data_IF_649380587864
#
_entry.id   IF_649380587864
#
_cell.length_a   1.000
_cell.length_b   1.000
_cell.length_c   1.000
_cell.angle_alpha   90.00
_cell.angle_beta   90.00
_cell.angle_gamma   90.00
#
_symmetry.space_group_name_H-M   'P 1'
#
loop_
_entity.id
_entity.type
_entity.pdbx_description
1 polymer ?
#
# COMPACT_ATOMS: atom_id res chain seq x y z
N UNK A 1 -0.20 8.14 16.15
CA UNK A 1 -0.30 7.12 14.60
C UNK A 1 1.27 7.08 14.22
N UNK A 2 1.31 5.60 13.82
CA UNK A 2 2.91 5.77 13.26
C UNK A 2 2.83 5.28 11.88
N UNK A 3 3.50 6.25 10.21
CA UNK A 3 3.44 5.87 9.02
C UNK A 3 4.61 5.10 8.82
N UNK A 4 4.75 4.14 8.19
CA UNK A 4 5.86 3.66 7.68
C UNK A 4 6.11 4.49 6.27
N UNK A 5 7.04 4.64 5.74
CA UNK A 5 7.32 5.40 4.17
C UNK A 5 8.64 4.26 3.92
N UNK A 6 8.45 3.88 2.61
CA UNK A 6 8.95 3.33 1.81
C UNK A 6 9.10 3.70 0.65
N UNK A 7 11.01 3.92 0.19
CA UNK A 7 11.58 4.14 -1.31
C UNK A 7 10.80 3.43 -2.16
N UNK A 8 10.03 3.70 -3.13
CA UNK A 8 10.31 2.49 -4.60
C UNK A 8 10.62 3.26 -5.81
N UNK A 9 11.31 2.73 -6.60
CA UNK A 9 11.98 2.92 -7.82
C UNK A 9 10.71 2.89 -8.80
N UNK A 10 10.33 3.36 -9.45
CA UNK A 10 9.16 3.30 -10.46
C UNK A 10 9.63 2.51 -11.48
N UNK A 11 10.52 2.39 -12.59
CA UNK A 11 10.88 1.42 -13.19
C UNK A 11 11.61 0.28 -13.05
N UNK A 12 12.02 -0.47 -12.29
CA UNK A 12 13.04 -1.14 -11.14
C UNK A 12 12.25 -1.44 -10.20
N UNK A 13 11.14 -1.59 -9.30
CA UNK A 13 10.76 -1.44 -8.14
C UNK A 13 11.11 -2.94 -7.19
N UNK A 14 11.50 -2.49 -5.57
CA UNK A 14 12.19 -4.14 -5.17
C UNK A 14 11.27 -4.93 -4.65
N UNK A 15 10.89 -5.85 -4.90
CA UNK A 15 9.89 -6.87 -4.91
C UNK A 15 9.93 -6.96 -3.18
N UNK A 16 10.51 -6.74 -2.06
CA UNK A 16 10.83 -6.81 -0.70
C UNK A 16 9.56 -5.27 -0.41
N UNK A 17 9.38 -4.54 -0.88
CA UNK A 17 8.65 -3.30 -0.84
C UNK A 17 7.40 -3.57 -0.70
N UNK A 18 7.13 -4.05 -2.51
CA UNK A 18 5.73 -4.62 -2.55
C UNK A 18 5.19 -5.60 -1.69
N UNK A 19 6.02 -6.75 -1.55
CA UNK A 19 5.60 -7.88 -0.70
C UNK A 19 4.83 -7.20 0.50
N UNK A 20 5.85 -6.22 0.91
CA UNK A 20 5.66 -5.83 2.47
C UNK A 20 3.99 -5.12 2.46
N UNK A 21 3.54 -3.91 1.42
CA UNK A 21 2.66 -3.41 0.97
C UNK A 21 1.55 -4.34 0.84
N UNK A 22 1.93 -5.91 0.30
CA UNK A 22 0.80 -6.69 0.14
C UNK A 22 0.28 -7.01 1.78
N UNK A 23 1.29 -7.49 2.37
CA UNK A 23 0.73 -8.31 3.75
C UNK A 23 0.14 -7.08 4.45
N UNK A 24 0.73 -5.82 4.32
CA UNK A 24 -0.66 -4.64 5.14
C UNK A 24 -1.73 -4.74 5.16
N UNK A 25 -2.23 -4.84 3.50
CA UNK A 25 -3.23 -4.35 2.87
C UNK A 25 -4.02 -5.59 3.31
N UNK A 26 -3.18 -7.25 3.05
CA UNK A 26 -3.99 -8.28 3.49
C UNK A 26 -4.34 -8.35 5.33
N UNK A 27 -3.60 -7.71 6.18
CA UNK A 27 -3.84 -7.65 7.33
C UNK A 27 -4.78 -6.57 7.52
N UNK A 28 -5.46 -5.86 7.15
CA UNK A 28 -6.31 -5.04 7.20
C UNK A 28 -5.91 -3.73 7.24
N UNK A 29 -4.64 -3.45 6.99
CA UNK A 29 -4.04 -1.92 6.58
C UNK A 29 -3.91 -1.21 5.40
N UNK A 30 -4.04 -0.10 5.65
CA UNK A 30 -4.05 0.71 4.31
C UNK A 30 -2.59 1.09 3.91
N UNK A 31 -2.69 1.66 2.89
CA UNK A 31 -1.28 1.66 1.98
C UNK A 31 -1.58 3.57 0.84
N UNK A 32 -0.65 4.13 1.17
CA UNK A 32 -0.45 5.04 0.03
C UNK A 32 0.42 4.85 -0.69
N UNK A 33 0.37 4.90 -2.31
CA UNK A 33 1.12 4.62 -3.38
C UNK A 33 0.72 5.30 -4.47
N UNK A 34 1.66 5.55 -5.55
CA UNK A 34 1.77 6.15 -6.69
C UNK A 34 1.47 5.91 -7.52
N UNK A 35 0.64 6.53 -8.33
CA UNK A 35 0.47 6.28 -9.78
C UNK A 35 0.95 7.07 -11.10
N UNK A 36 0.40 6.83 -12.04
CA UNK A 36 0.64 7.95 -13.31
C UNK A 36 -0.06 9.11 -13.11
N UNK A 37 -1.43 9.25 -12.55
CA UNK A 37 -2.20 10.59 -12.33
C UNK A 37 -1.76 11.28 -11.02
N UNK A 38 -2.16 10.46 -9.62
CA UNK A 38 -2.09 11.31 -8.13
C UNK A 38 -1.66 9.80 -7.32
N UNK A 39 -1.46 10.00 -5.83
CA UNK A 39 -1.52 9.23 -5.11
C UNK A 39 -2.91 8.69 -4.74
N UNK A 40 -2.69 6.95 -4.79
CA UNK A 40 -3.64 6.24 -4.50
C UNK A 40 -3.90 5.59 -2.95
N UNK A 41 -5.16 5.85 -2.32
CA UNK A 41 -5.66 5.16 -1.14
C UNK A 41 -5.79 3.44 -1.45
N UNK A 42 -5.00 2.57 -0.57
CA UNK A 42 -5.60 1.25 -1.18
C UNK A 42 -5.46 0.25 -0.16
N UNK A 43 -6.89 -0.74 -0.07
CA UNK A 43 -6.99 -1.71 1.25
C UNK A 43 -7.32 -2.79 0.62
N UNK A 44 -7.66 -3.46 1.82
CA UNK A 44 -8.40 -4.95 1.16
C UNK A 44 -9.97 -4.86 0.80
N UNK A 45 -10.91 -4.89 -0.43
CA UNK A 45 -11.94 -4.82 -0.81
C UNK A 45 -12.94 -5.40 0.07
N UNK A 46 -12.64 -6.65 0.58
CA UNK A 46 -13.30 -7.61 1.56
C UNK A 46 -13.09 -7.77 2.77
N UNK A 47 -12.59 -6.98 3.38
CA UNK A 47 -12.14 -5.88 5.07
C UNK A 47 -13.40 -4.60 4.93
N UNK A 48 -14.28 -4.84 5.73
CA UNK A 48 -15.19 -3.87 5.92
C UNK A 48 -14.71 -3.08 6.30
N UNK A 49 -13.89 -3.17 8.29
CA UNK A 49 -13.31 -2.28 8.34
C UNK A 49 -11.81 -1.51 7.66
N UNK A 50 -11.47 -2.01 6.16
CA UNK A 50 -10.72 -0.85 5.70
C UNK A 50 -11.67 -0.07 4.91
N UNK A 51 -13.07 0.09 4.54
CA UNK A 51 -13.88 0.93 3.82
C UNK A 51 -14.80 2.11 5.07
N UNK A 52 -14.91 1.34 6.24
CA UNK A 52 -15.55 2.60 7.65
C UNK A 52 -13.89 3.38 7.71
#
# INVERSE_FOLDING_TARGET
>A
MAVEVMKVYPDHPHQRVIKKAVKIIKSGGLVVYPTDTIYGLGGDLYNKSAIE
#
